data_IF_926363970489
#
_entry.id   IF_926363970489
#
_cell.length_a   1.000
_cell.length_b   1.000
_cell.length_c   1.000
_cell.angle_alpha   90.00
_cell.angle_beta   90.00
_cell.angle_gamma   90.00
#
_symmetry.space_group_name_H-M   'P 1'
#
loop_
_entity.id
_entity.type
_entity.pdbx_description
1 polymer ?
#
# COMPACT_ATOMS: atom_id res chain seq x y z
N UNK A 1 -7.60 0.49 -21.97
CA UNK A 1 -6.64 -0.72 -21.39
C UNK A 1 -5.66 -1.05 -20.52
N UNK A 2 -5.68 -0.32 -19.33
CA UNK A 2 -5.40 -0.74 -18.06
C UNK A 2 -6.55 -1.23 -17.39
N UNK A 3 -7.50 -1.34 -17.47
CA UNK A 3 -8.88 -2.08 -16.54
C UNK A 3 -8.99 -2.88 -16.93
N UNK A 4 -8.65 -3.74 -18.71
CA UNK A 4 -9.07 -4.34 -19.04
C UNK A 4 -7.73 -5.65 -18.67
N UNK A 5 -6.49 -5.03 -18.50
CA UNK A 5 -5.58 -5.81 -17.92
C UNK A 5 -5.63 -6.44 -16.79
N UNK A 6 -6.23 -5.81 -15.60
CA UNK A 6 -6.26 -5.97 -14.39
C UNK A 6 -7.60 -6.98 -14.53
N UNK A 7 -8.61 -6.82 -15.40
CA UNK A 7 -9.97 -7.73 -15.51
C UNK A 7 -9.52 -9.26 -15.76
N UNK A 8 -8.66 -9.55 -16.39
CA UNK A 8 -8.07 -10.50 -16.63
C UNK A 8 -6.24 -10.94 -16.13
N UNK A 9 -6.12 -10.30 -15.37
CA UNK A 9 -4.57 -10.71 -14.19
C UNK A 9 -5.15 -11.80 -13.84
N UNK A 10 -4.00 -12.98 -13.82
CA UNK A 10 -4.10 -13.76 -13.11
C UNK A 10 -3.20 -14.52 -12.01
N UNK A 11 -3.18 -14.95 -11.00
CA UNK A 11 -2.26 -14.53 -9.81
C UNK A 11 -1.81 -15.49 -9.56
N UNK A 12 -0.49 -15.59 -9.29
CA UNK A 12 0.53 -16.84 -8.89
C UNK A 12 0.09 -17.46 -7.48
N UNK A 13 0.08 -18.43 -7.10
CA UNK A 13 0.01 -18.79 -5.35
C UNK A 13 1.25 -17.50 -4.61
N UNK A 14 2.44 -17.78 -5.22
CA UNK A 14 3.51 -17.19 -4.45
C UNK A 14 2.85 -15.38 -4.92
N UNK A 15 2.07 -14.91 -5.02
CA UNK A 15 1.58 -13.72 -5.07
C UNK A 15 0.99 -13.52 -3.47
N UNK A 16 0.32 -14.55 -3.20
CA UNK A 16 -0.34 -14.53 -2.07
C UNK A 16 0.80 -15.16 -0.41
N UNK A 17 1.54 -15.75 -0.76
CA UNK A 17 2.70 -15.97 0.22
C UNK A 17 3.36 -15.05 0.68
N UNK A 18 3.86 -14.01 -0.69
CA UNK A 18 4.52 -12.71 -0.60
C UNK A 18 3.47 -11.96 0.33
N UNK A 19 2.86 -11.84 -0.14
CA UNK A 19 2.10 -10.76 0.76
C UNK A 19 1.56 -10.84 2.05
N UNK A 20 1.64 -12.18 2.19
CA UNK A 20 1.10 -12.47 3.68
C UNK A 20 2.73 -12.89 4.72
N UNK A 21 3.86 -13.16 3.91
CA UNK A 21 5.01 -12.88 4.59
C UNK A 21 5.65 -11.65 4.83
N UNK A 22 5.48 -10.96 4.07
CA UNK A 22 5.02 -8.90 4.38
C UNK A 22 4.55 -8.28 5.19
N UNK A 23 3.59 -9.07 5.67
CA UNK A 23 2.76 -8.57 6.92
C UNK A 23 3.11 -9.57 8.12
N UNK A 24 4.17 -10.07 7.98
CA UNK A 24 4.15 -11.41 9.38
C UNK A 24 6.19 -11.36 9.26
N UNK A 25 6.31 -10.41 9.20
CA UNK A 25 8.04 -10.76 9.04
C UNK A 25 8.60 -10.49 10.43
N UNK A 26 9.95 -11.13 10.84
CA UNK A 26 10.54 -11.26 9.41
C UNK A 26 10.69 -13.04 9.29
N UNK A 27 9.54 -13.42 9.59
CA UNK A 27 9.55 -15.42 9.88
C UNK A 27 8.17 -15.88 10.71
N UNK A 28 7.56 -16.96 9.54
CA UNK A 28 6.26 -17.41 9.94
C UNK A 28 6.46 -18.44 10.17
N UNK A 29 5.61 -19.81 10.87
CA UNK A 29 5.86 -21.34 10.84
C UNK A 29 5.04 -21.51 9.68
N UNK A 30 5.64 -22.47 9.48
CA UNK A 30 4.77 -22.64 7.69
C UNK A 30 3.00 -23.14 7.74
N UNK A 31 2.73 -23.71 8.78
CA UNK A 31 1.19 -23.88 9.24
C UNK A 31 0.50 -22.57 9.40
N UNK A 32 0.87 -21.68 10.08
CA UNK A 32 0.63 -20.61 10.04
C UNK A 32 0.49 -20.18 8.47
N UNK A 33 1.61 -19.75 8.35
CA UNK A 33 1.98 -19.30 6.61
C UNK A 33 0.23 -20.14 5.41
N UNK A 34 0.31 -21.32 5.64
CA UNK A 34 -0.48 -22.19 4.83
C UNK A 34 -1.92 -21.71 5.21
N UNK A 35 -1.87 -21.36 6.32
CA UNK A 35 -3.60 -20.99 6.71
C UNK A 35 -4.13 -19.69 5.90
N UNK A 36 -2.97 -18.95 6.27
CA UNK A 36 -3.48 -17.15 5.77
C UNK A 36 -3.22 -17.11 4.49
N UNK A 37 -2.59 -18.15 3.84
CA UNK A 37 -2.70 -18.09 2.00
C UNK A 37 -3.70 -18.58 1.68
N UNK A 38 -4.16 -19.79 2.55
CA UNK A 38 -5.29 -20.00 1.77
C UNK A 38 -6.83 -19.02 2.32
N UNK A 39 -6.45 -18.57 3.24
CA UNK A 39 -7.55 -17.04 3.99
C UNK A 39 -7.58 -16.05 2.66
N UNK A 40 -6.55 -15.87 2.34
CA UNK A 40 -6.19 -14.74 1.64
C UNK A 40 -6.44 -15.40 0.20
N UNK A 41 -6.40 -16.55 -0.02
CA UNK A 41 -6.93 -16.95 -1.63
C UNK A 41 -8.50 -16.94 -1.49
N UNK A 42 -9.23 -17.42 -0.46
CA UNK A 42 -10.77 -17.52 -0.66
C UNK A 42 -11.13 -15.82 -0.37
N UNK A 43 -10.39 -14.93 0.14
CA UNK A 43 -10.55 -13.15 0.03
C UNK A 43 -10.60 -12.68 -1.37
N UNK A 44 -9.81 -13.38 -2.01
CA UNK A 44 -9.07 -12.82 -3.46
C UNK A 44 -10.03 -13.07 -4.02
N UNK A 45 -10.38 -14.62 -4.58
CA UNK A 45 -12.07 -15.21 -5.14
C UNK A 45 -13.07 -14.35 -4.53
N UNK A 46 -13.48 -13.84 -3.11
CA UNK A 46 -14.56 -13.50 -2.78
C UNK A 46 -14.73 -11.65 -3.42
N UNK A 47 -13.59 -10.83 -3.76
CA UNK A 47 -13.42 -9.81 -4.20
C UNK A 47 -13.30 -9.88 -6.01
N UNK A 48 -12.96 -11.29 -6.27
CA UNK A 48 -13.26 -11.24 -7.70
C UNK A 48 -11.41 -11.09 -8.64
N UNK A 49 -10.74 -11.59 -8.41
CA UNK A 49 -9.22 -12.09 -9.07
C UNK A 49 -9.39 -13.41 -9.05
N UNK A 50 -8.79 -13.50 -9.97
CA UNK A 50 -8.34 -14.75 -10.60
C UNK A 50 -7.34 -15.39 -10.04
N UNK A 51 -6.69 -16.75 -9.61
CA UNK A 51 -5.68 -17.76 -9.17
C UNK A 51 -5.48 -18.84 -10.14
N UNK A 52 -4.07 -18.90 -10.29
CA UNK A 52 -3.27 -20.30 -10.73
C UNK A 52 -3.63 -20.99 -10.27
N UNK A 53 -4.39 -21.27 -9.14
CA UNK A 53 -4.20 -22.42 -8.03
C UNK A 53 -4.32 -23.95 -8.50
N UNK A 54 -3.67 -25.15 -8.55
CA UNK A 54 -3.43 -25.96 -9.33
C UNK A 54 -5.00 -26.53 -8.41
N UNK A 55 -5.93 -27.27 -9.60
CA UNK A 55 -7.08 -28.08 -7.91
C UNK A 55 -6.72 -29.42 -7.88
N UNK A 56 -5.83 -29.94 -8.19
CA UNK A 56 -5.39 -31.45 -7.79
C UNK A 56 -4.29 -31.77 -7.13
N UNK A 57 -3.81 -30.55 -6.29
CA UNK A 57 -2.43 -30.84 -5.79
C UNK A 57 -3.17 -29.70 -4.30
N UNK A 58 -2.68 -30.58 -2.94
CA UNK A 58 -2.53 -29.84 -1.79
C UNK A 58 -2.01 -29.26 -1.77
N UNK A 59 -2.76 -28.22 -0.51
CA UNK A 59 -1.93 -26.83 -0.48
C UNK A 59 -0.59 -26.48 -0.12
N UNK A 60 -0.47 -27.49 0.87
CA UNK A 60 0.89 -27.93 1.44
C UNK A 60 2.32 -27.56 0.30
N UNK A 61 1.83 -28.59 -0.94
CA UNK A 61 2.54 -29.12 -2.25
C UNK A 61 2.74 -27.83 -2.73
N UNK A 62 1.61 -26.54 -3.34
CA UNK A 62 1.55 -25.84 -4.08
C UNK A 62 2.49 -24.70 -2.79
N UNK A 63 2.10 -24.42 -1.42
CA UNK A 63 3.06 -23.40 -1.10
C UNK A 63 4.45 -23.90 -1.39
N UNK A 64 5.17 -25.26 -0.71
CA UNK A 64 6.06 -25.40 -0.80
C UNK A 64 6.77 -25.38 -2.22
N UNK A 65 6.22 -25.86 -2.97
CA UNK A 65 6.54 -25.48 -4.34
C UNK A 65 7.13 -24.20 -4.77
N UNK A 66 5.79 -23.06 -4.01
CA UNK A 66 5.99 -22.20 -4.37
C UNK A 66 7.52 -21.17 -3.37
N UNK A 67 7.89 -21.56 -2.40
CA UNK A 67 9.15 -21.36 -1.20
C UNK A 67 10.01 -21.84 -2.25
N UNK A 68 10.12 -22.87 -3.12
CA UNK A 68 11.42 -23.82 -3.39
C UNK A 68 11.48 -23.19 -5.13
N UNK A 69 10.84 -22.82 -5.45
CA UNK A 69 11.10 -22.20 -6.66
C UNK A 69 11.32 -20.16 -6.58
N UNK A 70 11.30 -19.85 -5.08
CA UNK A 70 11.58 -18.19 -4.86
C UNK A 70 12.84 -18.73 -3.91
N UNK A 71 13.61 -19.72 -3.92
CA UNK A 71 14.66 -19.73 -2.47
C UNK A 71 15.38 -18.68 -2.76
N UNK A 72 15.33 -18.02 -3.54
CA UNK A 72 16.34 -16.62 -2.89
C UNK A 72 16.30 -15.64 -2.75
N UNK A 73 14.69 -15.79 -2.30
CA UNK A 73 14.25 -14.75 -1.25
C UNK A 73 14.03 -15.31 -0.23
N UNK A 74 13.50 -16.59 0.05
CA UNK A 74 12.78 -17.23 1.14
C UNK A 74 13.50 -18.48 1.66
N UNK A 75 13.61 -18.72 2.74
CA UNK A 75 14.07 -19.63 3.19
C UNK A 75 13.27 -20.52 4.22
N UNK A 76 12.96 -22.06 3.71
CA UNK A 76 12.28 -22.64 5.43
C UNK A 76 13.58 -23.43 6.00
N UNK A 77 13.40 -23.34 7.41
CA UNK A 77 14.58 -23.92 8.49
C UNK A 77 13.70 -24.26 9.63
N UNK A 78 13.53 -25.85 9.59
CA UNK A 78 12.96 -26.27 10.94
C UNK A 78 11.22 -26.16 11.30
N UNK A 79 10.84 -25.94 10.12
CA UNK A 79 8.96 -26.02 9.43
C UNK A 79 8.81 -24.11 10.17
N UNK A 80 10.15 -23.05 9.89
CA UNK A 80 9.55 -21.54 9.96
C UNK A 80 10.36 -21.15 8.13
N UNK A 81 9.19 -20.47 7.85
CA UNK A 81 9.49 -19.62 6.76
C UNK A 81 10.38 -18.54 7.08
N UNK A 82 11.49 -18.18 6.40
CA UNK A 82 12.38 -16.84 6.93
C UNK A 82 12.55 -15.97 5.41
N UNK A 83 12.02 -14.66 5.56
CA UNK A 83 12.94 -13.83 4.27
C UNK A 83 14.03 -13.84 4.81
N UNK A 84 14.86 -13.73 3.70
CA UNK A 84 16.36 -14.04 3.30
C UNK A 84 16.91 -12.57 3.57
N UNK A 85 16.29 -12.02 4.55
CA UNK A 85 16.68 -10.63 4.83
C UNK A 85 17.55 -10.80 5.57
N UNK A 86 18.80 -11.28 4.71
CA UNK A 86 20.54 -11.68 5.45
C UNK A 86 20.98 -10.69 6.27
N UNK A 87 21.12 -10.64 7.20
CA UNK A 87 22.10 -9.75 8.48
C UNK A 87 23.38 -10.73 8.89
N UNK A 88 23.57 -11.39 7.29
CA UNK A 88 24.98 -12.22 7.40
C UNK A 88 25.97 -11.35 8.31
N UNK A 89 26.16 -11.23 9.38
CA UNK A 89 27.36 -10.88 10.34
C UNK A 89 28.61 -9.72 9.29
N UNK A 90 28.19 -8.77 9.01
CA UNK A 90 28.97 -8.05 8.03
C UNK A 90 28.27 -6.29 8.64
N UNK A 91 29.41 -5.62 9.35
CA UNK A 91 29.91 -4.50 9.47
C UNK A 91 29.97 -4.03 8.36
N UNK A 92 29.41 -3.65 7.33
CA UNK A 92 29.48 -3.34 5.99
C UNK A 92 28.55 -2.99 5.75
N UNK A 93 27.86 -2.01 4.42
CA UNK A 93 26.93 -1.38 4.04
C UNK A 93 26.28 -2.01 2.85
N UNK A 94 26.52 -3.22 2.52
CA UNK A 94 26.44 -4.29 1.90
C UNK A 94 25.15 -5.02 2.19
N UNK A 95 24.39 -5.83 3.27
CA UNK A 95 23.29 -6.10 4.22
C UNK A 95 22.44 -5.62 3.93
N UNK A 96 22.44 -4.19 4.56
CA UNK A 96 21.12 -3.67 4.52
C UNK A 96 20.84 -3.61 2.76
N UNK A 97 21.46 -3.27 1.72
CA UNK A 97 20.97 -3.37 0.52
C UNK A 97 20.57 -4.40 0.27
N UNK A 98 20.74 -5.63 0.67
CA UNK A 98 20.60 -6.94 -0.01
C UNK A 98 18.69 -7.06 1.34
N UNK A 99 19.10 -6.26 2.57
CA UNK A 99 17.73 -7.30 2.61
C UNK A 99 16.64 -5.83 1.94
N UNK A 100 16.83 -4.56 1.60
CA UNK A 100 16.05 -3.30 1.00
C UNK A 100 15.68 -4.25 -0.46
N UNK A 101 16.19 -4.97 -0.95
CA UNK A 101 16.35 -6.02 -2.57
C UNK A 101 15.24 -7.25 -2.38
N UNK A 102 15.24 -7.81 -1.20
CA UNK A 102 14.64 -8.76 -1.12
C UNK A 102 13.40 -8.47 -0.50
N UNK A 103 13.08 -7.28 0.14
CA UNK A 103 11.83 -6.61 0.50
C UNK A 103 11.15 -5.54 -0.63
N UNK A 104 11.58 -5.05 -1.33
CA UNK A 104 11.15 -4.34 -2.78
C UNK A 104 10.48 -5.50 -3.58
N UNK A 105 11.28 -6.70 -3.80
CA UNK A 105 11.13 -7.78 -4.51
C UNK A 105 10.08 -8.59 -4.06
N UNK A 106 9.60 -8.58 -2.78
CA UNK A 106 8.50 -9.11 -2.29
C UNK A 106 7.31 -8.30 -2.23
N UNK A 107 7.59 -6.49 -2.30
CA UNK A 107 6.15 -5.54 -2.53
C UNK A 107 6.18 -5.72 -3.46
N UNK A 108 6.78 -5.93 -4.60
CA UNK A 108 6.70 -6.14 -5.91
C UNK A 108 5.53 -7.16 -6.64
N UNK A 109 5.75 -8.30 -5.77
CA UNK A 109 4.45 -9.30 -6.49
C UNK A 109 3.48 -8.82 -5.23
N UNK A 110 3.59 -8.41 -3.94
CA UNK A 110 2.28 -8.08 -3.53
C UNK A 110 1.74 -6.69 -3.87
N UNK A 111 2.51 -6.28 -5.22
CA UNK A 111 1.55 -5.26 -5.60
C UNK A 111 1.07 -5.52 -7.38
N UNK A 112 1.02 -7.10 -7.50
CA UNK A 112 0.29 -7.67 -8.20
C UNK A 112 -1.02 -7.62 -8.00
N UNK A 113 -1.65 -8.15 -6.41
CA UNK A 113 -2.57 -8.25 -5.69
C UNK A 113 -3.28 -6.88 -5.53
N UNK A 114 -2.33 -5.79 -5.41
CA UNK A 114 -3.57 -4.76 -5.06
C UNK A 114 -4.43 -4.35 -5.82
N UNK A 115 -4.42 -4.49 -6.95
CA UNK A 115 -5.61 -4.43 -7.65
C UNK A 115 -6.67 -4.52 -7.38
N UNK A 116 -6.87 -6.11 -6.93
CA UNK A 116 -8.27 -7.14 -6.56
C UNK A 116 -8.60 -6.29 -5.46
N UNK A 117 -7.68 -5.42 -4.59
CA UNK A 117 -8.25 -5.13 -2.99
C UNK A 117 -8.42 -3.65 -3.02
N UNK A 118 -7.81 -3.22 -4.16
CA UNK A 118 -7.75 -1.45 -4.02
C UNK A 118 -9.23 -0.69 -3.58
N UNK A 119 -10.43 -1.05 -4.17
CA UNK A 119 -11.37 -0.23 -3.94
C UNK A 119 -11.85 -0.46 -2.29
N UNK A 120 -11.87 -1.96 -1.98
CA UNK A 120 -12.35 -2.11 -0.21
C UNK A 120 -11.02 -1.68 0.81
N UNK A 121 -9.89 -1.91 0.32
CA UNK A 121 -8.81 -1.25 1.05
C UNK A 121 -9.28 0.22 1.25
N UNK A 122 -9.36 1.06 0.16
CA UNK A 122 -9.18 2.63 0.52
C UNK A 122 -10.76 2.55 1.34
N UNK A 123 -11.69 1.88 1.17
CA UNK A 123 -13.10 2.21 2.12
C UNK A 123 -12.59 2.24 3.39
N UNK A 124 -11.51 0.53 4.04
CA UNK A 124 -11.17 0.26 5.08
C UNK A 124 -10.48 1.48 5.67
N UNK A 125 -9.35 1.90 5.11
CA UNK A 125 -8.57 2.79 5.54
C UNK A 125 -9.89 4.11 5.90
N UNK A 126 -10.69 4.35 4.67
CA UNK A 126 -11.30 5.79 4.70
C UNK A 126 -11.96 5.60 6.60
N UNK A 127 -12.54 4.53 6.62
CA UNK A 127 -12.91 3.69 8.14
C UNK A 127 -12.31 4.56 8.91
N UNK A 128 -11.19 4.07 8.93
CA UNK A 128 -10.15 4.69 10.30
C UNK A 128 -9.71 6.03 10.17
N UNK A 129 -9.49 6.83 8.89
CA UNK A 129 -9.37 8.22 8.76
C UNK A 129 -10.44 9.11 9.26
N UNK A 130 -11.61 8.60 9.20
CA UNK A 130 -12.61 9.45 9.42
C UNK A 130 -13.35 9.36 10.93
N UNK A 131 -12.25 8.38 11.29
CA UNK A 131 -12.75 8.49 13.40
C UNK A 131 -14.31 7.60 13.42
N UNK A 132 -15.36 7.83 12.42
CA UNK A 132 -16.35 7.21 12.87
C UNK A 132 -16.88 6.97 11.39
N UNK A 133 -18.00 6.18 11.87
CA UNK A 133 -18.96 5.67 10.76
C UNK A 133 -19.93 6.01 9.87
N UNK A 134 -19.83 7.31 10.23
CA UNK A 134 -21.01 8.27 9.11
C UNK A 134 -20.20 8.10 7.65
N UNK A 135 -20.97 7.43 6.86
CA UNK A 135 -21.39 7.50 5.62
C UNK A 135 -20.48 8.54 4.68
N UNK A 136 -21.00 9.75 4.97
CA UNK A 136 -20.51 11.03 4.19
C UNK A 136 -18.64 11.67 4.99
N UNK A 137 -18.72 11.29 5.87
CA UNK A 137 -17.37 11.49 6.38
C UNK A 137 -16.21 10.48 5.90
N UNK A 138 -17.20 9.25 5.92
CA UNK A 138 -15.99 8.25 5.06
C UNK A 138 -15.87 8.27 3.77
N UNK A 139 -16.88 8.15 2.97
CA UNK A 139 -16.96 9.28 1.65
C UNK A 139 -15.46 10.22 1.35
N UNK A 140 -15.95 11.07 2.29
CA UNK A 140 -15.02 12.70 2.50
C UNK A 140 -13.33 12.04 2.29
N UNK A 141 -12.94 11.45 3.49
CA UNK A 141 -12.03 10.20 3.32
C UNK A 141 -11.36 9.77 2.25
N UNK A 142 -12.45 8.63 1.63
CA UNK A 142 -12.10 7.74 0.14
C UNK A 142 -11.76 8.80 -0.46
N UNK A 143 -12.28 10.21 -0.74
CA UNK A 143 -11.82 10.95 -1.83
C UNK A 143 -10.93 11.32 -1.81
N UNK A 144 -10.21 11.76 -0.26
CA UNK A 144 -9.48 12.27 -0.32
C UNK A 144 -7.79 11.32 -0.46
N UNK A 145 -8.20 10.30 0.42
CA UNK A 145 -6.86 9.23 0.23
C UNK A 145 -6.77 8.84 -1.65
N UNK A 146 -8.12 8.96 -2.39
CA UNK A 146 -8.08 8.21 -3.90
C UNK A 146 -7.26 9.40 -4.32
N UNK A 147 -7.47 10.99 -4.36
CA UNK A 147 -7.11 11.80 -5.07
C UNK A 147 -5.61 11.56 -4.96
N UNK A 148 -4.96 11.78 -3.40
CA UNK A 148 -3.84 11.15 -3.12
C UNK A 148 -2.70 10.25 -3.55
N UNK A 149 -3.59 8.67 -3.86
CA UNK A 149 -3.01 7.83 -4.22
C UNK A 149 -3.26 7.43 -6.05
N UNK A 150 -3.87 8.50 -6.83
CA UNK A 150 -4.43 8.33 -7.71
C UNK A 150 -3.17 8.09 -9.27
N UNK A 151 -1.80 8.03 -8.85
CA UNK A 151 -0.62 7.67 -9.61
C UNK A 151 0.01 6.34 -9.58
N UNK A 152 -0.70 5.68 -8.07
CA UNK A 152 -0.44 4.48 -7.33
C UNK A 152 -0.56 3.63 -7.99
N UNK A 153 -2.46 3.69 -7.64
CA UNK A 153 -3.35 2.78 -8.38
C UNK A 153 -4.67 3.22 -9.37
N UNK A 154 -5.12 1.90 -10.08
CA UNK A 154 -6.13 2.53 -11.30
C UNK A 154 -7.76 2.76 -10.97
N UNK A 155 -8.15 3.80 -10.80
CA UNK A 155 -9.15 4.25 -10.18
C UNK A 155 -10.27 4.18 -11.48
N UNK A 156 -11.56 4.19 -11.45
CA UNK A 156 -12.70 4.50 -12.68
C UNK A 156 -12.70 6.12 -12.73
N UNK A 157 -11.60 6.59 -13.98
CA UNK A 157 -11.63 7.84 -14.69
C UNK A 157 -12.98 8.55 -14.51
N UNK A 158 -13.28 9.79 -13.21
CA UNK A 158 -14.00 10.53 -12.89
C UNK A 158 -15.20 10.19 -12.25
N UNK A 159 -15.40 8.61 -11.97
CA UNK A 159 -16.05 8.33 -10.77
C UNK A 159 -16.14 7.58 -9.68
N UNK A 160 -15.94 8.77 -8.82
CA UNK A 160 -15.21 8.13 -7.12
C UNK A 160 -16.46 7.31 -6.37
N UNK A 161 -17.96 7.79 -6.87
CA UNK A 161 -19.01 7.02 -5.92
C UNK A 161 -18.72 5.68 -6.43
N UNK A 162 -18.91 5.77 -7.78
CA UNK A 162 -18.74 3.71 -8.11
C UNK A 162 -17.53 3.15 -7.67
N UNK A 163 -16.32 3.95 -7.77
CA UNK A 163 -15.12 3.05 -6.82
C UNK A 163 -15.51 2.89 -5.33
N UNK A 164 -16.30 3.88 -4.89
CA UNK A 164 -16.62 3.82 -3.10
C UNK A 164 -17.75 2.72 -3.42
N UNK A 165 -18.50 2.47 -3.88
CA UNK A 165 -19.77 1.48 -3.98
C UNK A 165 -19.24 0.57 -4.42
N UNK A 166 -18.13 0.09 -5.28
CA UNK A 166 -17.66 -1.24 -5.17
C UNK A 166 -17.06 -1.41 -4.05
N UNK A 167 -16.36 -0.69 -3.46
CA UNK A 167 -15.82 -1.21 -2.23
C UNK A 167 -16.97 -1.26 -0.95
N UNK A 168 -17.75 -0.31 -0.72
CA UNK A 168 -19.08 -1.04 0.56
C UNK A 168 -19.45 -2.29 -0.40
N UNK A 169 -19.72 -2.49 -1.49
CA UNK A 169 -20.44 -3.52 -1.77
C UNK A 169 -19.72 -5.29 -2.02
N UNK A 170 -18.21 -5.03 -2.19
CA UNK A 170 -17.43 -6.01 -2.22
C UNK A 170 -17.22 -6.42 -0.45
N UNK A 171 -17.37 -5.31 0.44
CA UNK A 171 -17.26 -5.88 1.63
C UNK A 171 -18.19 -5.95 2.71
N UNK A 172 -19.76 -5.60 2.37
CA UNK A 172 -20.41 -6.61 2.55
C UNK A 172 -20.87 -8.03 2.00
N UNK A 173 -20.14 -7.66 0.85
CA UNK A 173 -20.44 -9.15 0.43
C UNK A 173 -19.35 -10.32 1.17
N UNK A 174 -18.70 -9.78 1.68
CA UNK A 174 -17.45 -10.80 2.63
C UNK A 174 -18.02 -10.26 4.01
N UNK A 175 -19.13 -9.94 4.39
CA UNK A 175 -19.87 -9.74 5.99
C UNK A 175 -18.95 -8.63 6.55
N UNK A 176 -17.60 -8.23 6.06
CA UNK A 176 -16.74 -7.40 6.89
C UNK A 176 -17.44 -5.81 7.52
N UNK A 177 -18.43 -5.16 6.43
CA UNK A 177 -19.05 -4.41 6.79
C UNK A 177 -20.34 -4.24 6.82
N UNK A 178 -21.36 -3.62 7.81
CA UNK A 178 -22.48 -3.47 7.18
C UNK A 178 -23.09 -1.61 7.06
N UNK A 179 -23.79 -1.85 6.06
CA UNK A 179 -23.60 0.03 5.39
C UNK A 179 -25.29 0.26 5.56
N UNK A 180 -25.34 1.11 6.13
CA UNK A 180 -26.72 1.96 6.82
C UNK A 180 -27.11 2.97 5.70
N UNK A 181 -28.18 3.57 5.70
CA UNK A 181 -28.63 4.88 5.37
C UNK A 181 -27.96 5.97 5.50
N UNK A 182 -27.25 6.07 6.89
CA UNK A 182 -26.38 6.87 7.17
C UNK A 182 -24.76 6.61 7.70
N UNK A 183 -25.24 5.29 7.94
CA UNK A 183 -23.58 4.86 8.85
C UNK A 183 -22.82 3.25 7.82
N UNK A 184 -21.41 3.31 8.12
CA UNK A 184 -20.81 2.33 7.99
C UNK A 184 -20.20 1.72 9.05
N UNK A 185 -20.19 0.41 9.41
CA UNK A 185 -20.13 -0.60 10.33
C UNK A 185 -19.23 -1.91 10.30
N UNK A 186 -18.30 -1.84 10.93
CA UNK A 186 -17.18 -2.76 10.78
C UNK A 186 -18.09 -3.97 11.83
N UNK A 187 -18.30 -5.18 10.93
CA UNK A 187 -18.67 -6.19 11.74
C UNK A 187 -17.15 -6.93 12.49
N UNK A 188 -17.89 -7.61 14.03
CA UNK A 188 -16.77 -8.25 14.62
C UNK A 188 -16.50 -9.40 13.40
N UNK A 189 -17.33 -10.05 12.86
CA UNK A 189 -16.51 -11.13 11.93
C UNK A 189 -16.04 -10.53 11.07
N UNK A 190 -16.15 -9.51 10.66
CA UNK A 190 -14.86 -8.77 9.50
C UNK A 190 -13.83 -7.86 10.16
N UNK A 191 -13.50 -7.85 11.31
CA UNK A 191 -12.28 -7.52 11.78
C UNK A 191 -11.04 -7.82 11.35
N UNK A 192 -11.06 -9.32 11.25
CA UNK A 192 -9.58 -9.96 10.63
C UNK A 192 -9.36 -9.33 9.27
N UNK A 193 -10.67 -9.42 7.92
CA UNK A 193 -10.32 -8.64 6.98
C UNK A 193 -10.21 -7.12 6.94
N UNK A 194 -11.15 -6.32 7.56
CA UNK A 194 -10.80 -5.20 7.90
C UNK A 194 -9.19 -4.82 8.15
N UNK A 195 -8.70 -5.74 9.38
CA UNK A 195 -7.37 -5.14 9.82
C UNK A 195 -6.38 -5.77 8.48
N UNK A 196 -6.63 -6.61 7.63
CA UNK A 196 -5.99 -6.99 6.71
C UNK A 196 -5.79 -5.63 5.74
N UNK A 197 -7.02 -5.61 5.17
CA UNK A 197 -6.99 -4.36 3.83
C UNK A 197 -6.33 -2.96 4.41
N UNK A 198 -6.34 -2.39 5.55
CA UNK A 198 -5.55 -1.64 6.49
C UNK A 198 -4.14 -1.64 6.66
N UNK A 199 -3.35 -3.04 6.93
CA UNK A 199 -2.27 -3.18 6.73
C UNK A 199 -1.60 -3.50 5.29
N UNK A 200 -2.88 -3.66 4.12
CA UNK A 200 -2.23 -4.16 2.32
C UNK A 200 -1.79 -2.85 2.36
N UNK A 201 -2.63 -1.50 2.47
CA UNK A 201 -2.17 -0.31 2.26
C UNK A 201 -1.50 0.10 2.57
N UNK A 202 -1.32 0.06 4.22
CA UNK A 202 -0.92 0.92 5.09
C UNK A 202 0.64 1.78 4.14
N UNK A 203 1.56 0.54 4.06
CA UNK A 203 3.07 1.09 3.35
C UNK A 203 2.62 2.27 2.23
N UNK A 204 1.74 2.15 1.51
CA UNK A 204 1.68 3.59 0.59
C UNK A 204 1.06 5.06 0.98
N UNK A 205 0.16 4.54 2.64
CA UNK A 205 -0.07 5.71 2.84
C UNK A 205 1.50 6.44 3.93
N UNK A 206 2.46 5.12 4.62
CA UNK A 206 3.24 6.10 5.51
C UNK A 206 4.42 6.78 3.96
N UNK A 207 4.50 5.98 2.82
CA UNK A 207 5.33 6.43 1.83
C UNK A 207 5.25 7.72 1.96
N UNK A 208 3.53 8.40 1.27
CA UNK A 208 3.97 9.29 1.42
C UNK A 208 3.95 10.84 2.45
N UNK A 209 3.80 10.35 4.17
CA UNK A 209 3.77 10.51 5.41
C UNK A 209 5.76 10.92 4.90
N UNK A 210 6.09 9.76 5.12
CA UNK A 210 7.92 9.84 5.29
C UNK A 210 8.83 11.06 4.05
N UNK A 211 7.76 11.42 2.64
CA UNK A 211 8.11 12.29 1.34
C UNK A 211 7.82 13.37 2.17
N UNK A 212 6.83 13.89 2.91
CA UNK A 212 6.12 14.89 3.67
C UNK A 212 6.84 15.56 4.66
N UNK A 213 6.84 14.52 5.18
CA UNK A 213 8.47 14.81 6.73
C UNK A 213 9.17 15.51 5.75
N UNK A 214 10.41 14.65 4.60
CA UNK A 214 11.05 14.67 3.85
C UNK A 214 11.19 16.34 3.96
N UNK A 215 9.87 16.59 2.89
CA UNK A 215 10.01 18.11 2.65
C UNK A 215 9.72 19.20 3.22
N UNK A 216 9.22 18.71 4.50
CA UNK A 216 8.79 19.96 5.45
C UNK A 216 10.20 20.35 6.52
N UNK A 217 11.51 19.37 6.57
CA UNK A 217 12.46 19.93 7.17
C UNK A 217 13.54 20.14 6.12
N UNK A 218 13.39 19.96 4.81
CA UNK A 218 14.44 20.31 3.78
C UNK A 218 14.51 22.21 3.77
N UNK A 219 15.60 22.58 3.90
CA UNK A 219 15.46 24.19 3.67
C UNK A 219 16.06 24.57 2.86
N UNK A 220 16.29 23.70 1.56
CA UNK A 220 16.09 24.47 0.13
C UNK A 220 14.57 25.06 0.05
N UNK A 221 14.85 26.26 -1.00
CA UNK A 221 13.60 26.82 -1.52
C UNK A 221 13.16 25.93 -2.71
N UNK A 222 14.41 24.90 -3.32
CA UNK A 222 14.17 24.55 -4.78
C UNK A 222 14.84 23.15 -5.24
N UNK A 223 14.55 22.55 -5.90
CA UNK A 223 14.89 21.40 -6.24
C UNK A 223 14.63 20.84 -7.68
N UNK A 224 15.62 19.95 -8.43
CA UNK A 224 15.28 19.08 -9.06
C UNK A 224 14.67 17.88 -8.77
N UNK A 225 14.49 17.30 -10.04
CA UNK A 225 13.65 15.65 -9.86
C UNK A 225 14.56 14.91 -9.71
N UNK A 226 16.06 15.15 -9.90
CA UNK A 226 16.80 14.25 -9.72
C UNK A 226 17.44 14.40 -8.43
N UNK A 227 17.24 15.30 -8.09
CA UNK A 227 17.92 16.04 -6.25
C UNK A 227 16.90 15.52 -5.19
N UNK A 228 15.29 15.64 -5.51
CA UNK A 228 14.34 14.65 -5.07
C UNK A 228 14.49 13.33 -4.83
N UNK A 229 14.50 12.40 -5.44
CA UNK A 229 14.57 11.64 -5.67
C UNK A 229 15.95 10.40 -4.92
N UNK A 230 17.17 11.71 -5.12
CA UNK A 230 18.84 11.14 -4.22
C UNK A 230 18.23 11.46 -2.72
N UNK A 231 17.50 12.64 -2.44
CA UNK A 231 17.27 12.77 -0.80
C UNK A 231 16.56 12.00 -0.17
N UNK A 232 15.37 11.74 -0.67
CA UNK A 232 14.42 11.48 -0.27
C UNK A 232 14.86 9.67 0.00
N UNK A 233 15.56 8.89 -0.99
CA UNK A 233 16.60 8.20 -0.65
C UNK A 233 17.37 8.14 0.81
N UNK A 234 18.23 9.34 0.47
CA UNK A 234 18.87 9.62 1.69
C UNK A 234 18.56 9.86 2.80
N UNK A 235 17.38 10.41 2.79
CA UNK A 235 16.52 10.40 4.04
C UNK A 235 15.76 8.98 4.21
N UNK A 236 15.31 8.13 3.61
CA UNK A 236 14.39 7.36 4.22
C UNK A 236 15.93 5.88 4.51
N UNK A 237 16.72 6.37 3.79
CA UNK A 237 18.02 4.73 4.46
C UNK A 237 18.14 5.30 6.01
N UNK A 238 18.54 6.92 6.17
CA UNK A 238 18.71 7.03 7.81
C UNK A 238 17.39 6.50 8.52
N UNK A 239 16.09 6.70 8.45
CA UNK A 239 15.08 6.25 8.89
C UNK A 239 15.05 5.01 8.99
N UNK A 240 15.63 3.84 8.43
CA UNK A 240 15.62 2.71 8.11
C UNK A 240 16.91 2.07 9.04
N UNK A 241 17.52 2.81 8.91
CA UNK A 241 18.81 2.23 9.86
C UNK A 241 18.32 2.44 11.16
N UNK A 242 18.17 3.78 11.53
CA UNK A 242 18.01 3.93 12.76
C UNK A 242 16.74 3.17 13.73
N UNK A 243 16.21 2.49 12.41
CA UNK A 243 14.79 1.75 13.17
C UNK A 243 13.80 2.44 13.53
N UNK A 244 13.29 4.27 12.48
CA UNK A 244 12.53 4.98 13.40
C UNK A 244 11.46 4.46 12.04
N UNK A 245 11.04 3.87 10.39
CA UNK A 245 10.67 3.35 10.07
C UNK A 245 10.61 2.22 9.71
N UNK A 246 10.10 0.80 9.26
CA UNK A 246 10.11 -0.37 8.43
C UNK A 246 9.75 -0.25 7.05
N UNK A 247 9.26 1.09 6.55
CA UNK A 247 8.13 0.93 4.76
C UNK A 247 9.63 1.48 4.06
N UNK A 248 10.14 0.10 3.73
CA UNK A 248 11.02 -0.41 2.47
C UNK A 248 10.79 0.41 1.00
N UNK A 249 9.24 0.21 0.83
CA UNK A 249 8.55 0.92 -0.23
C UNK A 249 8.96 2.25 -0.77
N UNK A 250 9.36 3.15 -0.07
CA UNK A 250 9.94 4.33 -0.41
C UNK A 250 10.65 4.54 -1.24
N UNK A 251 11.61 3.41 -0.59
CA UNK A 251 13.27 3.28 -1.86
C UNK A 251 12.85 2.97 -2.72
N UNK A 252 11.18 2.72 -3.67
CA UNK A 252 11.27 2.78 -4.93
C UNK A 252 10.79 4.01 -5.56
N UNK A 253 11.71 4.09 -6.98
CA UNK A 253 11.62 4.83 -7.84
C UNK A 253 10.22 5.51 -8.05
N UNK A 254 9.47 4.72 -8.22
CA UNK A 254 8.03 4.50 -9.02
C UNK A 254 7.14 5.33 -7.90
N UNK A 255 7.54 4.77 -6.42
CA UNK A 255 6.46 4.85 -5.65
C UNK A 255 7.18 6.98 -5.12
N UNK A 256 8.50 7.35 -5.72
CA UNK A 256 8.98 8.35 -5.27
C UNK A 256 8.24 9.53 -6.24
N UNK A 257 8.30 9.29 -7.54
CA UNK A 257 8.00 9.72 -8.78
C UNK A 257 6.43 9.87 -8.38
N UNK A 258 5.55 8.87 -8.19
CA UNK A 258 4.31 8.73 -8.38
C UNK A 258 3.65 9.68 -6.89
N UNK A 259 4.79 9.99 -5.68
CA UNK A 259 4.03 10.61 -4.73
C UNK A 259 4.64 12.46 -5.24
N UNK A 260 5.98 12.59 -5.92
CA UNK A 260 5.87 13.96 -6.40
C UNK A 260 4.73 14.38 -7.47
N UNK A 261 4.41 13.42 -8.42
CA UNK A 261 2.82 13.51 -9.43
C UNK A 261 2.14 14.09 -8.55
N UNK A 262 1.78 12.91 -7.71
CA UNK A 262 0.26 13.47 -6.81
C UNK A 262 0.73 14.84 -5.84
N UNK A 263 1.67 15.56 -5.19
CA UNK A 263 2.05 16.35 -4.63
C UNK A 263 1.69 17.37 -5.22
N UNK A 264 2.34 17.21 -6.59
CA UNK A 264 2.04 18.59 -8.00
C UNK A 264 0.67 18.62 -8.03
N UNK A 265 0.12 17.37 -8.18
CA UNK A 265 -1.32 17.93 -8.27
C UNK A 265 -2.18 18.15 -7.53
N UNK A 266 -1.55 17.93 -6.03
CA UNK A 266 -2.58 18.71 -5.09
C UNK A 266 -2.28 19.97 -4.44
N UNK A 267 -1.02 20.57 -5.37
CA UNK A 267 -0.63 21.87 -5.12
C UNK A 267 0.40 21.97 -3.95
N UNK A 268 0.88 21.10 -3.39
CA UNK A 268 1.84 21.06 -2.07
C UNK A 268 3.09 21.07 -2.95
N UNK A 269 3.34 20.65 -3.78
CA UNK A 269 4.69 21.32 -5.07
C UNK A 269 4.21 21.98 -6.24
N UNK A 270 4.87 23.04 -6.02
CA UNK A 270 4.45 24.02 -7.21
C UNK A 270 6.04 23.40 -8.61
N UNK A 271 5.55 23.30 -9.89
CA UNK A 271 6.31 22.79 -10.80
C UNK A 271 6.27 23.78 -11.34
N UNK A 272 7.99 24.50 -11.85
CA UNK A 272 8.27 25.50 -12.52
C UNK A 272 9.43 25.28 -13.32
N UNK A 273 8.79 25.38 -15.08
CA UNK A 273 9.92 25.87 -15.89
C UNK A 273 11.06 26.69 -16.37
N UNK A 274 12.40 26.00 -16.06
CA UNK A 274 13.09 27.16 -16.02
C UNK A 274 14.55 26.73 -16.63
N UNK A 275 14.80 27.52 -18.12
CA UNK A 275 16.03 27.02 -18.56
C UNK A 275 15.69 25.37 -19.59
N UNK A 276 14.51 25.09 -19.53
CA UNK A 276 14.24 23.65 -19.74
C UNK A 276 14.28 22.76 -19.13
N UNK A 277 14.81 22.85 -17.92
CA UNK A 277 14.43 21.97 -16.60
C UNK A 277 13.22 21.93 -15.96
N UNK A 278 12.45 20.93 -15.39
CA UNK A 278 11.94 21.49 -14.33
C UNK A 278 12.07 21.30 -13.31
N UNK A 279 11.88 22.72 -12.20
CA UNK A 279 12.06 22.90 -10.62
C UNK A 279 11.18 22.90 -9.87
N UNK A 280 11.27 22.62 -8.80
CA UNK A 280 9.97 22.23 -8.03
C UNK A 280 10.23 23.02 -6.55
N UNK A 281 9.13 23.78 -5.83
CA UNK A 281 9.26 24.28 -4.66
C UNK A 281 8.02 23.69 -3.98
N UNK A 282 8.47 23.47 -2.54
CA UNK A 282 7.28 23.13 -1.33
C UNK A 282 6.21 24.04 -1.31
N UNK A 283 5.14 23.83 -1.11
CA UNK A 283 4.06 24.87 -0.20
C UNK A 283 4.42 24.52 1.02
N UNK A 284 4.95 25.08 1.94
CA UNK A 284 4.79 24.59 3.47
C UNK A 284 3.53 24.54 3.77
N UNK A 285 2.67 25.14 3.90
CA UNK A 285 1.21 25.13 3.97
C UNK A 285 0.18 24.03 3.84
N UNK A 286 0.23 23.50 2.75
CA UNK A 286 -0.12 22.62 2.31
C UNK A 286 0.84 21.31 2.30
N UNK A 287 2.23 21.47 2.34
CA UNK A 287 2.71 20.32 2.75
C UNK A 287 2.40 19.55 4.49
N UNK A 288 2.30 21.36 5.18
CA UNK A 288 2.04 20.65 6.77
C UNK A 288 0.58 20.13 6.99
N UNK A 289 -0.40 20.28 6.03
CA UNK A 289 -1.82 20.36 5.86
C UNK A 289 -1.64 18.47 5.57
N UNK A 290 -1.15 18.66 4.55
CA UNK A 290 -1.22 17.07 3.87
C UNK A 290 -0.50 16.29 4.86
N UNK A 291 0.47 16.06 5.65
CA UNK A 291 0.94 15.93 6.63
C UNK A 291 -0.12 14.82 8.00
N UNK A 292 -0.76 16.25 8.32
CA UNK A 292 -1.98 16.03 9.52
C UNK A 292 -2.76 15.14 8.65
N UNK A 293 -3.54 15.90 7.29
CA UNK A 293 -4.65 14.53 7.10
C UNK A 293 -3.77 13.21 7.38
N UNK A 294 -3.04 12.73 6.83
CA UNK A 294 -2.44 11.67 6.14
C UNK A 294 -2.10 10.20 8.16
N UNK A 295 -1.45 11.12 8.85
CA UNK A 295 -1.53 11.14 10.14
C UNK A 295 -3.05 10.85 10.35
N UNK A 296 -4.14 10.87 10.06
CA UNK A 296 -5.07 11.16 10.79
C UNK A 296 -5.47 11.83 12.48
N UNK A 297 -4.56 13.10 12.52
CA UNK A 297 -4.37 14.26 12.86
C UNK A 297 -5.81 15.06 12.64
N UNK A 298 -6.19 15.02 11.38
CA UNK A 298 -6.90 16.32 11.46
C UNK A 298 -8.34 15.41 10.61
N UNK A 299 -9.25 16.30 10.61
CA UNK A 299 -10.53 15.49 9.60
C UNK A 299 -10.40 15.71 8.36
N UNK A 300 -10.59 15.30 7.38
CA UNK A 300 -10.20 15.45 6.07
C UNK A 300 -11.54 15.93 5.63
N UNK A 301 -11.20 17.61 5.45
CA UNK A 301 -12.41 18.60 5.06
C UNK A 301 -13.75 17.85 4.44
N UNK A 302 -14.98 18.63 4.90
CA UNK A 302 -16.49 18.36 3.82
C UNK A 302 -16.10 18.82 2.35
N UNK A 303 -16.18 17.77 1.42
CA UNK A 303 -16.42 18.11 0.22
C UNK A 303 -17.66 19.49 -0.50
N UNK A 304 -17.39 20.06 -1.38
CA UNK A 304 -18.65 20.90 -1.59
C UNK A 304 -19.69 19.33 -2.37
N UNK A 305 -20.20 19.36 -1.57
CA UNK A 305 -21.72 18.33 -2.20
C UNK A 305 -21.70 17.98 -3.17
N UNK A 306 -21.14 16.64 -3.48
CA UNK A 306 -21.76 15.60 -4.65
C UNK A 306 -22.85 15.07 -3.74
N UNK A 307 -24.38 15.05 -4.30
CA UNK A 307 -25.35 14.32 -3.35
C UNK A 307 -25.19 12.55 -3.74
N UNK A 308 -24.21 11.96 -2.84
CA UNK A 308 -24.81 10.71 -2.32
C UNK A 308 -26.08 10.30 -3.17
#
# INVERSE_FOLDING_TARGET
MQLLQIQNLVLSPWVLVATVLLQHRPAMDFDALMEKTLWLKGLTLAFGGFLMWPDNEPADEVIQSSLLLHSNIVSLDRDRVVLKVDARDSEVVDGLIYQHITLLMCSAYRNQLLNVFVRPSLVALALQVAGGGRKEDVYCSFRFLRDVLSDEFIFLPGNAVKDFEEGCYLLCKSETIQVTTKDIVVTEAGKPVFEFLIELFRPFVECYQIICKHLLEEEKDCFTEKEYLARVRTFTSQLLDQGASQCYDVLSSDVQKNALAALVRLGVVERKKVNNDCVFNVNEPAAAKLEEMLDCKTPVGKPVTAKL
#
